data_IF_235053538600
#
_entry.id   IF_235053538600
#
_cell.length_a   1.000
_cell.length_b   1.000
_cell.length_c   1.000
_cell.angle_alpha   90.00
_cell.angle_beta   90.00
_cell.angle_gamma   90.00
#
_symmetry.space_group_name_H-M   'P 1'
#
loop_
_entity.id
_entity.type
_entity.pdbx_description
1 polymer ?
#
# COMPACT_ATOMS: atom_id res chain seq x y z
N UNK A 1 -9.45 0.60 -25.31
CA UNK A 1 -8.85 0.74 -24.48
C UNK A 1 -9.53 0.62 -23.16
N UNK A 2 -9.06 0.02 -22.24
CA UNK A 2 -9.26 -0.87 -21.30
C UNK A 2 -8.98 0.64 -20.04
N UNK A 3 -9.96 1.04 -19.89
CA UNK A 3 -10.15 2.08 -18.84
C UNK A 3 -9.86 1.19 -17.26
N UNK A 4 -8.65 2.14 -16.84
CA UNK A 4 -8.38 1.68 -15.16
C UNK A 4 -9.63 1.71 -14.15
N UNK A 5 -10.54 0.46 -13.73
CA UNK A 5 -11.53 0.71 -13.05
C UNK A 5 -10.84 0.88 -11.44
N UNK A 6 -10.54 2.38 -11.12
CA UNK A 6 -9.82 3.12 -9.52
C UNK A 6 -10.90 2.27 -8.68
N UNK A 7 -10.93 1.23 -8.41
CA UNK A 7 -11.37 0.42 -6.52
C UNK A 7 -12.54 0.56 -5.77
N UNK A 8 -13.66 1.54 -6.50
CA UNK A 8 -14.63 2.42 -5.97
C UNK A 8 -15.59 1.30 -5.26
N UNK A 9 -15.39 0.01 -5.16
CA UNK A 9 -16.29 -0.54 -4.70
C UNK A 9 -15.79 -2.03 -4.00
N UNK A 10 -14.63 -1.39 -3.39
CA UNK A 10 -14.05 -2.54 -2.21
C UNK A 10 -14.11 -2.26 -0.92
N UNK A 11 -14.99 -2.94 -0.18
CA UNK A 11 -15.24 -2.96 1.67
C UNK A 11 -13.63 -3.11 2.03
N UNK A 12 -13.35 -2.37 3.23
CA UNK A 12 -12.08 -2.53 3.83
C UNK A 12 -13.13 -3.23 5.33
N UNK A 13 -12.04 -4.93 5.30
CA UNK A 13 -12.36 -5.95 6.50
C UNK A 13 -11.64 -5.55 7.70
N UNK A 14 -10.25 -5.53 7.27
CA UNK A 14 -9.05 -6.11 8.34
C UNK A 14 -8.01 -5.08 7.60
N UNK A 15 -7.84 -4.06 8.71
CA UNK A 15 -6.02 -3.47 8.66
C UNK A 15 -4.96 -4.69 9.48
N UNK A 16 -4.04 -4.82 9.24
CA UNK A 16 -2.73 -5.42 9.85
C UNK A 16 -1.45 -4.27 9.84
N UNK A 17 -0.80 -4.30 10.84
CA UNK A 17 0.57 -3.79 10.50
C UNK A 17 1.40 -4.28 10.45
N UNK A 18 2.99 -3.74 9.82
CA UNK A 18 4.19 -5.08 9.57
C UNK A 18 4.61 -5.52 10.87
N UNK A 19 5.11 -6.62 10.95
CA UNK A 19 5.43 -7.63 11.75
C UNK A 19 4.32 -8.33 12.82
N UNK A 20 2.93 -7.90 12.36
CA UNK A 20 1.46 -8.50 12.65
C UNK A 20 1.56 -10.46 12.45
N UNK A 21 0.72 -11.33 13.03
CA UNK A 21 -0.01 -12.68 12.13
C UNK A 21 0.31 -12.22 11.05
N UNK A 22 0.70 -13.03 10.41
CA UNK A 22 0.35 -13.66 8.92
C UNK A 22 1.04 -12.30 8.03
N UNK A 23 1.71 -11.16 8.37
CA UNK A 23 2.47 -10.25 7.60
C UNK A 23 4.15 -10.78 7.11
N UNK A 24 4.02 -11.41 7.83
CA UNK A 24 6.02 -12.14 7.87
C UNK A 24 6.56 -11.43 6.41
N UNK A 25 5.62 -12.66 5.37
CA UNK A 25 6.32 -12.67 3.88
C UNK A 25 6.07 -10.99 3.12
N UNK A 26 4.84 -10.27 4.11
CA UNK A 26 4.60 -8.97 3.20
C UNK A 26 5.99 -8.45 3.99
N UNK A 27 6.69 -8.61 5.14
CA UNK A 27 7.67 -7.48 5.78
C UNK A 27 8.70 -7.75 5.06
N UNK A 28 9.46 -9.21 5.09
CA UNK A 28 10.31 -9.76 3.98
C UNK A 28 10.28 -8.99 2.65
N UNK A 29 8.88 -9.16 1.96
CA UNK A 29 9.25 -8.46 0.59
C UNK A 29 9.05 -7.13 0.23
N UNK A 30 9.22 -6.56 1.42
CA UNK A 30 8.87 -5.09 0.81
C UNK A 30 9.67 -3.89 2.52
N UNK A 31 10.13 -4.52 3.04
CA UNK A 31 11.33 -4.58 4.26
C UNK A 31 10.56 -2.93 4.53
N UNK A 32 10.99 -1.67 5.35
CA UNK A 32 10.66 -0.45 5.61
C UNK A 32 9.65 0.26 4.81
N UNK A 33 9.63 0.08 3.85
CA UNK A 33 8.79 0.96 2.44
C UNK A 33 7.50 0.18 3.17
N UNK A 34 7.33 -0.83 4.41
CA UNK A 34 5.92 -1.38 4.13
C UNK A 34 5.09 -0.56 5.38
N UNK A 35 4.43 0.06 5.06
CA UNK A 35 3.56 0.94 6.06
C UNK A 35 2.32 0.55 6.92
N UNK A 36 1.73 -0.35 5.73
CA UNK A 36 -0.07 -0.69 6.23
C UNK A 36 -0.38 -2.04 4.90
N UNK A 37 -1.04 -2.81 5.77
CA UNK A 37 -1.79 -4.06 4.95
C UNK A 37 -3.08 -3.83 5.49
N UNK A 38 -4.03 -3.92 4.42
CA UNK A 38 -5.28 -4.19 3.97
C UNK A 38 -6.22 -5.27 3.34
N UNK A 39 -6.75 -5.72 3.82
CA UNK A 39 -7.78 -6.95 3.20
C UNK A 39 -9.15 -6.36 2.87
N UNK A 40 -9.66 -6.59 1.82
CA UNK A 40 -10.86 -5.87 0.92
C UNK A 40 -11.70 -6.92 0.89
N UNK A 41 -13.22 -6.97 0.82
CA UNK A 41 -13.47 -7.83 -0.27
C UNK A 41 -14.03 -6.91 -1.15
N UNK A 42 -14.03 -7.59 -2.52
CA UNK A 42 -15.02 -7.14 -3.78
C UNK A 42 -15.91 -7.53 -3.67
N UNK A 43 -16.94 -6.67 -3.31
CA UNK A 43 -18.76 -6.85 -3.68
C UNK A 43 -18.95 -7.28 -4.84
N UNK A 44 -18.39 -7.16 -5.85
CA UNK A 44 -18.62 -7.26 -7.31
C UNK A 44 -18.25 -8.99 -7.68
N UNK A 45 -17.28 -9.04 -7.32
CA UNK A 45 -16.74 -10.71 -7.84
C UNK A 45 -16.45 -11.74 -6.13
N UNK A 46 -17.02 -11.01 -5.34
CA UNK A 46 -17.01 -11.81 -4.38
C UNK A 46 -15.46 -12.42 -3.86
N UNK A 47 -14.66 -11.79 -4.09
CA UNK A 47 -13.27 -12.07 -3.71
C UNK A 47 -12.65 -11.26 -2.85
N UNK A 48 -11.61 -11.55 -1.95
CA UNK A 48 -10.75 -10.97 -0.70
C UNK A 48 -10.22 -10.51 -1.80
N UNK A 49 -9.60 -9.36 -1.31
CA UNK A 49 -8.28 -8.69 -2.24
C UNK A 49 -7.57 -8.28 -0.87
N UNK A 50 -6.14 -8.21 -1.25
CA UNK A 50 -5.05 -8.00 -0.38
C UNK A 50 -4.22 -6.44 -1.04
N UNK A 51 -4.08 -5.65 -0.19
CA UNK A 51 -3.48 -4.40 -0.67
C UNK A 51 -2.09 -3.84 0.60
N UNK A 52 -1.12 -3.42 -0.07
CA UNK A 52 -0.25 -2.51 0.20
C UNK A 52 0.03 -1.23 -0.04
N UNK A 53 0.20 -0.45 1.57
CA UNK A 53 0.72 0.89 1.35
C UNK A 53 2.40 0.81 1.54
N UNK A 54 2.34 1.35 0.92
CA UNK A 54 4.09 1.40 0.57
C UNK A 54 5.12 3.11 0.50
N UNK A 55 6.03 3.19 1.05
CA UNK A 55 7.07 4.28 1.30
C UNK A 55 7.26 4.44 -0.53
N UNK A 56 6.99 5.34 -1.28
CA UNK A 56 7.55 5.40 -2.82
C UNK A 56 8.73 6.31 -2.36
N UNK A 57 9.24 7.27 -2.20
CA UNK A 57 10.51 8.53 -2.34
C UNK A 57 9.89 8.59 -0.88
N UNK A 58 11.98 8.89 -0.44
CA UNK A 58 11.71 9.64 0.59
C UNK A 58 12.43 11.15 0.83
N UNK A 59 11.75 12.46 0.77
CA UNK A 59 12.17 13.68 0.29
C UNK A 59 13.64 13.94 1.66
N UNK A 60 14.87 14.71 1.34
CA UNK A 60 15.19 15.11 2.31
C UNK A 60 15.28 16.79 2.14
N UNK A 61 15.15 17.16 2.88
CA UNK A 61 14.48 18.57 2.70
C UNK A 61 15.61 19.40 2.88
N UNK A 62 16.80 19.28 3.38
CA UNK A 62 18.29 19.96 3.46
C UNK A 62 19.14 20.45 2.52
N UNK A 63 18.51 20.18 1.13
CA UNK A 63 18.85 20.92 -0.06
C UNK A 63 18.04 21.32 -0.97
N UNK A 64 17.13 21.78 -0.48
CA UNK A 64 15.74 22.34 -1.37
C UNK A 64 16.31 23.66 -2.08
N UNK A 65 17.26 24.21 -1.85
CA UNK A 65 17.97 25.65 -2.35
C UNK A 65 18.88 25.66 -3.59
N UNK A 66 19.18 24.28 -3.45
CA UNK A 66 20.75 24.26 -4.71
C UNK A 66 19.79 23.81 -6.36
N UNK A 67 18.68 23.38 -6.59
CA UNK A 67 18.07 23.53 -7.69
C UNK A 67 17.52 24.53 -8.44
N UNK A 68 17.73 25.69 -8.11
CA UNK A 68 17.20 26.86 -8.68
C UNK A 68 18.55 27.89 -9.03
N UNK A 69 18.87 27.03 -10.38
CA UNK A 69 19.65 27.91 -11.38
C UNK A 69 20.26 27.39 -12.47
#
# INVERSE_FOLDING_TARGET
>A
MKGYNYLTTFKTNKKLSPGEPGTKKLVTKYGERLISIRYKTDTETNRTIKTVELVEEIINRKNLNAQSV
#
